data_IF_923233207350
#
_entry.id   IF_923233207350
#
_cell.length_a   1.000
_cell.length_b   1.000
_cell.length_c   1.000
_cell.angle_alpha   90.00
_cell.angle_beta   90.00
_cell.angle_gamma   90.00
#
_symmetry.space_group_name_H-M   'P 1'
#
loop_
_entity.id
_entity.type
_entity.pdbx_description
1 polymer ?
#
# COMPACT_ATOMS: atom_id res chain seq x y z
N UNK A 1 21.86 14.84 -8.85
CA UNK A 1 22.03 13.10 -9.05
C UNK A 1 21.58 12.49 -7.65
N UNK A 2 22.19 12.41 -6.62
CA UNK A 2 21.25 11.89 -5.70
C UNK A 2 19.76 11.61 -5.36
N UNK A 3 18.76 12.38 -5.93
CA UNK A 3 17.52 12.46 -5.29
C UNK A 3 16.82 11.56 -6.17
N UNK A 4 17.26 11.23 -7.36
CA UNK A 4 16.69 10.18 -8.18
C UNK A 4 17.21 8.56 -7.77
N UNK A 5 18.44 8.67 -7.41
CA UNK A 5 18.50 7.22 -7.12
C UNK A 5 18.04 6.45 -5.69
N UNK A 6 17.75 8.02 -4.70
CA UNK A 6 17.41 7.81 -3.43
C UNK A 6 16.07 7.09 -3.66
N UNK A 7 14.91 7.82 -4.95
CA UNK A 7 13.39 7.73 -5.13
C UNK A 7 13.80 6.12 -5.47
N UNK A 8 14.18 5.74 -7.05
CA UNK A 8 14.37 4.28 -7.06
C UNK A 8 14.56 3.11 -6.10
N UNK A 9 15.45 3.59 -5.34
CA UNK A 9 15.85 2.64 -3.81
C UNK A 9 14.41 2.90 -2.87
N UNK A 10 13.92 3.87 -2.57
CA UNK A 10 12.94 3.81 -1.73
C UNK A 10 11.29 2.60 -1.87
N UNK A 11 11.09 3.02 -3.35
CA UNK A 11 10.20 2.09 -4.22
C UNK A 11 10.48 0.90 -4.26
N UNK A 12 11.89 0.64 -4.86
CA UNK A 12 12.04 -0.79 -4.69
C UNK A 12 12.30 -1.42 -3.28
N UNK A 13 12.37 -0.85 -2.46
CA UNK A 13 12.32 -1.25 -0.86
C UNK A 13 11.36 -1.78 -0.63
N UNK A 14 10.35 -0.56 -0.78
CA UNK A 14 8.71 -0.69 -0.51
C UNK A 14 7.94 -2.26 -1.21
N UNK A 15 8.74 -2.13 -2.49
CA UNK A 15 7.92 -3.32 -3.26
C UNK A 15 9.17 -4.49 -2.79
N UNK A 16 10.02 -4.62 -2.68
CA UNK A 16 10.36 -5.97 -2.46
C UNK A 16 10.44 -6.32 -0.80
N UNK A 17 9.96 -5.34 0.37
CA UNK A 17 9.92 -5.83 1.71
C UNK A 17 7.83 -5.95 1.68
N UNK A 18 6.73 -5.80 0.49
CA UNK A 18 5.66 -6.24 0.58
C UNK A 18 5.55 -7.79 -0.52
N UNK A 19 6.59 -7.77 -1.22
CA UNK A 19 6.42 -9.07 -2.03
C UNK A 19 7.43 -10.15 -1.05
N UNK A 20 8.14 -9.93 -0.26
CA UNK A 20 8.79 -10.98 1.13
C UNK A 20 7.67 -10.89 1.74
N UNK A 21 6.90 -10.12 2.51
CA UNK A 21 5.46 -10.23 3.45
C UNK A 21 4.79 -11.23 2.76
N UNK A 22 4.20 -11.24 0.81
CA UNK A 22 3.32 -11.90 0.82
C UNK A 22 4.05 -13.45 0.71
N UNK A 23 5.04 -13.37 0.12
CA UNK A 23 5.98 -15.17 -0.30
C UNK A 23 5.99 -15.79 0.76
N UNK A 24 6.16 -15.35 2.44
CA UNK A 24 5.95 -15.42 3.39
C UNK A 24 4.34 -15.94 3.90
N UNK A 25 3.52 -15.42 3.07
CA UNK A 25 2.31 -15.04 3.84
C UNK A 25 1.78 -14.62 5.14
N UNK A 26 3.27 -13.41 5.62
CA UNK A 26 2.63 -12.92 6.78
C UNK A 26 1.99 -11.81 6.91
N UNK A 27 0.89 -11.95 7.36
CA UNK A 27 -0.07 -11.15 7.80
C UNK A 27 -0.01 -10.42 8.93
N UNK A 28 0.73 -10.80 9.75
CA UNK A 28 0.84 -10.12 10.85
C UNK A 28 2.34 -8.94 10.61
N UNK A 29 3.03 -9.46 9.58
CA UNK A 29 4.40 -8.11 9.22
C UNK A 29 3.85 -7.17 8.68
N UNK A 30 2.58 -7.69 7.53
CA UNK A 30 1.60 -6.90 6.98
C UNK A 30 1.19 -5.76 7.71
N UNK A 31 0.21 -6.35 8.82
CA UNK A 31 -0.36 -5.40 9.46
C UNK A 31 0.65 -4.90 10.23
N UNK A 32 1.26 -4.74 10.44
CA UNK A 32 2.31 -3.56 11.05
C UNK A 32 3.05 -2.43 10.07
N UNK A 33 3.00 -3.14 8.99
CA UNK A 33 3.83 -2.68 7.62
C UNK A 33 2.17 -1.33 7.73
N UNK A 34 1.15 -1.73 7.42
CA UNK A 34 -0.37 -1.19 7.80
C UNK A 34 -0.62 0.19 8.29
N UNK A 35 -0.43 -0.13 10.11
CA UNK A 35 -0.37 0.52 11.38
C UNK A 35 0.67 1.75 11.17
N UNK A 36 1.82 1.42 10.44
CA UNK A 36 3.07 2.49 10.26
C UNK A 36 2.71 3.64 9.29
N UNK A 37 1.88 2.97 8.53
CA UNK A 37 1.13 3.64 7.19
C UNK A 37 0.97 5.32 7.58
N UNK A 38 1.05 5.99 6.91
CA UNK A 38 0.51 7.69 7.00
C UNK A 38 -1.05 8.01 7.07
N UNK A 39 -1.47 7.13 5.99
CA UNK A 39 -2.98 6.95 5.75
C UNK A 39 -3.50 5.42 4.82
N UNK A 40 -4.48 5.17 4.61
CA UNK A 40 -5.19 4.25 4.26
C UNK A 40 -6.09 4.47 4.04
N UNK A 41 -6.64 4.99 2.59
CA UNK A 41 -7.90 5.18 1.79
C UNK A 41 -8.09 4.09 1.55
N UNK A 42 -9.75 3.69 1.59
CA UNK A 42 -10.76 2.52 0.70
C UNK A 42 -11.01 3.09 -0.26
N UNK A 43 -10.80 2.37 -1.32
CA UNK A 43 -11.32 2.48 -2.95
C UNK A 43 -12.67 1.18 -2.74
N UNK A 44 -13.74 2.13 -3.44
CA UNK A 44 -15.13 1.21 -3.59
C UNK A 44 -15.98 1.50 -4.94
N UNK A 45 -16.35 0.86 -5.62
CA UNK A 45 -17.22 1.19 -6.40
C UNK A 45 -18.70 1.67 -5.81
N UNK A 46 -19.39 2.49 -6.58
CA UNK A 46 -20.68 2.65 -6.69
C UNK A 46 -21.80 2.13 -6.24
N UNK A 47 -21.38 0.39 -5.53
CA UNK A 47 -22.55 -0.31 -5.35
C UNK A 47 -21.43 -0.39 -3.88
N UNK A 48 -20.94 0.04 -3.42
CA UNK A 48 -20.00 0.04 -1.76
C UNK A 48 -19.21 -1.40 -2.20
N UNK A 49 -18.96 -1.74 -2.84
CA UNK A 49 -17.71 -3.25 -3.02
C UNK A 49 -16.54 -2.62 -3.12
N UNK A 50 -15.46 -3.31 -2.48
CA UNK A 50 -13.90 -2.77 -2.77
C UNK A 50 -13.50 -3.35 -3.98
N UNK A 51 -12.68 -2.38 -4.58
CA UNK A 51 -12.24 -2.62 -5.60
C UNK A 51 -10.54 -2.14 -5.74
N UNK A 52 -9.74 -1.87 -4.51
CA UNK A 52 -9.08 -1.63 -3.81
C UNK A 52 -8.63 -0.66 -2.92
N UNK A 53 -7.09 -0.24 -2.46
CA UNK A 53 -7.08 1.04 -1.09
C UNK A 53 -5.60 1.91 -1.97
N UNK A 54 -5.22 2.63 -1.32
CA UNK A 54 -4.03 3.33 -1.18
C UNK A 54 -4.00 3.31 -0.06
N UNK A 55 -2.44 3.22 0.33
CA UNK A 55 -1.64 3.23 1.46
C UNK A 55 -0.38 3.69 1.20
N UNK A 56 -0.23 5.18 2.20
CA UNK A 56 0.62 6.52 2.18
C UNK A 56 1.68 5.88 2.91
N UNK A 57 3.00 5.46 2.66
CA UNK A 57 3.71 4.90 3.42
C UNK A 57 4.93 5.79 4.13
N UNK A 58 5.57 7.14 3.35
CA UNK A 58 6.32 8.22 2.96
C UNK A 58 5.89 9.21 2.94
N UNK A 59 5.88 10.42 3.64
CA UNK A 59 5.79 12.02 3.10
C UNK A 59 6.92 12.82 3.81
N UNK A 60 7.26 13.89 3.12
CA UNK A 60 8.44 15.03 3.69
C UNK A 60 9.60 14.31 2.17
N UNK A 61 9.83 13.67 1.83
CA UNK A 61 10.43 13.09 0.28
C UNK A 61 9.89 13.12 -0.53
N UNK A 62 10.02 12.23 -1.25
CA UNK A 62 9.11 11.21 -2.57
C UNK A 62 8.27 10.94 -1.96
N UNK A 63 6.64 10.94 -2.13
CA UNK A 63 5.40 10.38 -1.41
C UNK A 63 5.44 9.28 -2.25
N UNK A 64 5.62 8.27 -1.38
CA UNK A 64 5.62 6.89 -1.93
C UNK A 64 4.45 5.92 -1.47
N UNK A 65 3.47 5.58 -1.80
CA UNK A 65 1.93 5.00 -2.21
C UNK A 65 2.37 3.62 -2.70
N UNK A 66 1.27 2.69 -2.17
CA UNK A 66 0.43 1.20 -3.00
C UNK A 66 -0.53 1.82 -3.03
N UNK A 67 -1.00 1.44 -4.71
CA UNK A 67 -2.27 1.34 -5.38
C UNK A 67 -2.75 -0.18 -5.64
N UNK A 68 -3.61 -0.80 -4.75
CA UNK A 68 -3.74 -2.50 -4.74
C UNK A 68 -4.95 -2.10 -6.21
N UNK A 69 -5.54 -1.27 -6.49
CA UNK A 69 -6.50 -1.22 -7.50
C UNK A 69 -5.52 -1.29 -9.15
N UNK A 70 -4.78 -0.36 -9.02
CA UNK A 70 -3.86 -0.31 -10.30
C UNK A 70 -2.43 -1.73 -10.08
N UNK A 71 -2.38 -2.55 -8.89
CA UNK A 71 -1.46 -3.23 -8.70
C UNK A 71 0.16 -2.83 -8.48
N UNK A 72 0.11 -1.63 -8.07
CA UNK A 72 1.78 -1.57 -7.89
C UNK A 72 1.71 0.11 -7.23
N UNK A 73 3.14 -0.28 -6.81
CA UNK A 73 3.79 1.02 -6.09
C UNK A 73 4.18 2.01 -6.60
N UNK A 74 3.92 3.25 -6.39
CA UNK A 74 4.09 4.80 -6.82
C UNK A 74 5.19 5.03 -6.21
N UNK A 75 5.61 6.19 -6.50
CA UNK A 75 6.12 7.37 -6.41
C UNK A 75 6.06 8.63 -6.96
N UNK A 76 6.12 9.55 -6.40
CA UNK A 76 6.03 11.26 -7.01
C UNK A 76 6.59 12.07 -5.98
N UNK A 77 7.11 13.24 -6.76
CA UNK A 77 7.63 14.68 -5.88
C UNK A 77 6.69 15.49 -6.09
N UNK A 78 5.68 16.13 -5.15
CA UNK A 78 4.42 17.45 -6.10
C UNK A 78 4.90 17.58 -6.98
N UNK A 79 4.07 17.69 -8.03
CA UNK A 79 4.57 18.20 -9.10
C UNK A 79 4.69 17.85 -10.59
N UNK A 80 5.91 16.88 -9.86
CA UNK A 80 6.65 16.20 -11.43
C UNK A 80 6.27 14.51 -11.59
N UNK A 81 6.86 13.89 -12.73
CA UNK A 81 6.36 12.59 -13.17
C UNK A 81 6.23 11.67 -12.15
N UNK A 82 5.23 10.52 -11.98
CA UNK A 82 5.25 9.60 -11.60
C UNK A 82 6.01 8.50 -11.71
N UNK A 83 6.54 7.48 -10.55
CA UNK A 83 7.43 6.48 -11.36
C UNK A 83 6.14 5.21 -10.64
N UNK A 84 6.18 4.30 -11.46
CA UNK A 84 6.14 2.93 -10.67
C UNK A 84 6.76 1.53 -10.72
N UNK A 85 5.87 0.77 -9.74
CA UNK A 85 6.13 -1.07 -9.72
C UNK A 85 5.11 -1.45 -9.61
N UNK A 86 5.00 -2.11 -10.78
CA UNK A 86 4.33 -3.42 -10.58
C UNK A 86 4.24 -4.43 -9.59
N UNK A 87 3.51 -4.87 -8.52
CA UNK A 87 3.13 -5.68 -8.07
C UNK A 87 2.82 -6.94 -9.06
N UNK A 88 3.28 -8.66 -8.36
CA UNK A 88 2.97 -9.77 -8.63
C UNK A 88 1.44 -9.95 -8.64
N UNK A 89 0.34 -10.29 -9.43
CA UNK A 89 -1.15 -10.54 -9.39
C UNK A 89 -1.07 -10.98 -7.33
N UNK A 90 -0.83 -11.93 -7.63
CA UNK A 90 -0.99 -12.86 -5.97
C UNK A 90 -0.32 -12.14 -5.05
N UNK A 91 0.75 -11.52 -5.08
CA UNK A 91 1.09 -9.99 -3.82
C UNK A 91 -0.02 -9.12 -3.80
N UNK A 92 -0.44 -8.71 -4.43
CA UNK A 92 -1.51 -7.85 -4.89
C UNK A 92 -2.61 -8.32 -3.69
N UNK A 93 -3.31 -9.47 -4.33
CA UNK A 93 -4.41 -10.03 -3.95
C UNK A 93 -4.18 -10.82 -2.62
N UNK A 94 -3.31 -11.39 -2.04
CA UNK A 94 -2.91 -10.99 -0.62
C UNK A 94 -2.89 -9.73 0.25
N UNK A 95 -2.22 -8.84 -0.50
CA UNK A 95 -2.50 -7.22 0.40
C UNK A 95 -4.04 -6.93 0.43
N UNK A 96 -4.39 -7.08 -0.37
CA UNK A 96 -6.37 -7.05 -0.40
C UNK A 96 -7.06 -7.43 0.37
N UNK A 97 -6.99 -8.48 0.33
CA UNK A 97 -7.32 -9.71 1.55
C UNK A 97 -7.38 -9.65 3.48
N UNK A 98 -5.70 -8.57 3.33
CA UNK A 98 -5.39 -8.55 4.60
C UNK A 98 -6.03 -6.96 4.94
N UNK A 99 -6.17 -6.01 4.09
CA UNK A 99 -6.16 -4.27 4.27
C UNK A 99 -7.94 -4.69 4.75
N UNK A 100 -8.83 -5.89 3.69
CA UNK A 100 -10.14 -5.93 3.66
C UNK A 100 -10.27 -6.42 5.37
N UNK A 101 -9.61 -7.64 5.79
CA UNK A 101 -9.11 -8.37 6.82
C UNK A 101 -9.53 -7.04 8.36
N UNK A 102 -8.68 -5.67 8.20
CA UNK A 102 -8.20 -5.26 9.34
C UNK A 102 -8.98 -3.75 9.04
N UNK A 103 -9.95 -3.46 7.74
CA UNK A 103 -11.12 -2.71 7.66
C UNK A 103 -12.26 -2.98 8.44
N UNK A 104 -12.66 -4.25 7.92
CA UNK A 104 -13.82 -5.13 8.69
C UNK A 104 -13.34 -5.08 10.03
N UNK A 105 -12.32 -5.70 10.87
CA UNK A 105 -12.07 -5.48 11.81
C UNK A 105 -12.60 -4.21 12.76
N UNK A 106 -11.35 -3.15 11.92
CA UNK A 106 -11.81 -1.69 12.45
C UNK A 106 -13.50 -1.35 12.62
N UNK A 107 -14.16 -1.31 11.66
CA UNK A 107 -15.14 -1.02 11.41
C UNK A 107 -15.95 -1.42 12.66
N UNK A 108 -15.81 -3.14 13.18
CA UNK A 108 -16.58 -2.87 13.97
C UNK A 108 -16.39 -3.30 15.39
N UNK A 109 -15.14 -2.70 15.64
CA UNK A 109 -14.69 -2.17 16.81
C UNK A 109 -14.99 -0.69 17.42
N UNK A 110 -15.33 0.23 16.39
CA UNK A 110 -15.79 0.98 16.09
C UNK A 110 -17.38 1.50 16.17
N UNK A 111 -18.06 0.56 15.98
CA UNK A 111 -19.73 0.42 16.04
C UNK A 111 -20.27 0.18 17.78
N UNK A 112 -19.00 -0.01 18.68
CA UNK A 112 -19.49 -0.51 19.95
C UNK A 112 -18.94 0.81 20.89
N UNK A 113 -18.87 1.87 20.70
CA UNK A 113 -18.41 3.11 21.78
C UNK A 113 -19.29 4.31 20.99
#
# INVERSE_FOLDING_TARGET
>A
MEAKETFERNLQTVVNDLEKIAENRDRGGLLDYLHDALEVEIKTDSEGRFVGAEVLFMSGGPTVWLDTQEGAVMASWNGFPTTSRELPEETNDFIDDVILEYVFKRRLKNDYL
#
